data_IF_797321469270
#
_entry.id   IF_797321469270
#
_cell.length_a   1.000
_cell.length_b   1.000
_cell.length_c   1.000
_cell.angle_alpha   90.00
_cell.angle_beta   90.00
_cell.angle_gamma   90.00
#
_symmetry.space_group_name_H-M   'P 1'
#
loop_
_entity.id
_entity.type
_entity.pdbx_description
1 polymer ?
#
# COMPACT_ATOMS: atom_id res chain seq x y z
N UNK A 1 -13.50 18.17 -0.99
CA UNK A 1 -13.82 16.87 -1.88
C UNK A 1 -12.65 15.65 -1.15
N UNK A 2 -11.24 15.34 -0.61
CA UNK A 2 -10.30 14.75 -0.43
C UNK A 2 -11.41 13.79 1.27
N UNK A 3 -12.43 14.59 1.67
CA UNK A 3 -12.89 14.09 3.06
C UNK A 3 -14.50 13.51 2.35
N UNK A 4 -14.83 13.88 1.56
CA UNK A 4 -16.69 13.33 0.99
C UNK A 4 -16.77 11.95 1.21
N UNK A 5 -15.79 10.91 0.46
CA UNK A 5 -16.00 9.17 0.29
C UNK A 5 -14.73 8.83 1.56
N UNK A 6 -15.27 8.03 2.29
CA UNK A 6 -14.54 7.50 2.91
C UNK A 6 -13.78 6.11 2.61
N UNK A 7 -13.03 5.27 3.66
CA UNK A 7 -12.70 3.87 3.10
C UNK A 7 -13.82 2.82 2.55
N UNK A 8 -14.66 3.19 3.97
CA UNK A 8 -16.02 2.19 4.06
C UNK A 8 -16.25 2.32 2.57
N UNK A 9 -16.90 3.92 2.44
CA UNK A 9 -18.03 3.80 0.87
C UNK A 9 -17.03 3.34 -0.42
N UNK A 10 -15.62 3.52 -0.41
CA UNK A 10 -14.93 3.00 -1.63
C UNK A 10 -14.56 1.33 -1.37
N UNK A 11 -15.17 0.47 -0.25
CA UNK A 11 -15.47 -0.62 0.26
C UNK A 11 -16.18 -1.10 -0.95
N UNK A 12 -17.28 -0.44 -1.11
CA UNK A 12 -18.22 -0.76 -2.15
C UNK A 12 -18.45 -0.26 -3.32
N UNK A 13 -17.47 0.00 -4.02
CA UNK A 13 -16.44 -0.06 -5.12
C UNK A 13 -15.73 -1.50 -5.35
N UNK A 14 -15.32 -1.81 -4.91
CA UNK A 14 -14.50 -3.26 -4.71
C UNK A 14 -15.82 -3.91 -4.58
N UNK A 15 -16.80 -3.98 -3.88
CA UNK A 15 -17.80 -5.15 -4.04
C UNK A 15 -18.48 -5.16 -5.20
N UNK A 16 -18.78 -4.03 -6.06
CA UNK A 16 -19.19 -3.47 -7.11
C UNK A 16 -18.46 -4.36 -8.14
N UNK A 17 -17.08 -4.22 -8.05
CA UNK A 17 -16.29 -4.76 -9.24
C UNK A 17 -16.51 -6.41 -8.97
N UNK A 18 -16.52 -6.84 -7.96
CA UNK A 18 -16.71 -8.55 -7.29
C UNK A 18 -18.05 -8.61 -7.97
N UNK A 19 -19.71 -8.22 -7.71
CA UNK A 19 -20.27 -8.42 -8.15
C UNK A 19 -20.50 -8.60 -9.66
N UNK A 20 -19.86 -7.60 -10.62
CA UNK A 20 -19.70 -7.30 -11.71
C UNK A 20 -19.19 -8.48 -12.55
N UNK A 21 -18.11 -9.36 -12.06
CA UNK A 21 -17.13 -9.89 -12.65
C UNK A 21 -18.06 -11.35 -12.07
N UNK A 22 -18.85 -11.53 -11.75
CA UNK A 22 -19.73 -12.54 -11.03
C UNK A 22 -20.78 -12.39 -12.06
N UNK A 23 -21.40 -11.60 -12.44
CA UNK A 23 -22.75 -11.06 -13.25
C UNK A 23 -22.35 -11.36 -15.24
N UNK A 24 -20.98 -10.95 -15.47
CA UNK A 24 -20.53 -11.25 -16.52
C UNK A 24 -19.82 -12.55 -16.96
N UNK A 25 -19.82 -13.33 -15.57
CA UNK A 25 -19.46 -14.74 -15.70
C UNK A 25 -17.66 -15.14 -16.00
N UNK A 26 -17.35 -13.96 -15.56
CA UNK A 26 -15.32 -13.42 -15.38
C UNK A 26 -15.15 -14.92 -14.13
N UNK A 27 -16.06 -14.64 -13.04
CA UNK A 27 -15.65 -15.63 -11.89
C UNK A 27 -17.07 -16.27 -11.81
N UNK A 28 -17.12 -17.80 -10.74
CA UNK A 28 -17.96 -17.79 -10.53
C UNK A 28 -18.59 -18.13 -9.14
N UNK A 29 -19.38 -18.20 -8.49
CA UNK A 29 -19.49 -18.48 -6.97
C UNK A 29 -18.63 -19.10 -5.79
N UNK A 30 -18.51 -20.53 -6.27
CA UNK A 30 -17.42 -21.95 -6.07
C UNK A 30 -15.72 -20.98 -5.82
N UNK A 31 -15.66 -19.93 -6.52
CA UNK A 31 -14.43 -18.99 -6.44
C UNK A 31 -14.29 -17.86 -5.51
N UNK A 32 -15.22 -17.73 -4.69
CA UNK A 32 -15.32 -17.07 -3.39
C UNK A 32 -15.33 -17.72 -2.76
N UNK A 33 -15.04 -18.94 -2.55
CA UNK A 33 -14.81 -19.78 -0.80
C UNK A 33 -13.72 -20.65 -0.96
N UNK A 34 -12.80 -20.14 -2.08
CA UNK A 34 -10.99 -20.47 -1.85
C UNK A 34 -10.81 -19.51 -1.86
N UNK A 35 -9.77 -18.99 -1.15
CA UNK A 35 -8.90 -17.64 -1.12
C UNK A 35 -7.40 -18.07 -0.80
N UNK A 36 -6.78 -17.14 -1.57
CA UNK A 36 -5.38 -16.91 -1.00
C UNK A 36 -5.02 -15.50 -0.30
N UNK A 37 -4.75 -15.52 0.59
CA UNK A 37 -4.20 -14.19 1.90
C UNK A 37 -2.64 -14.17 1.64
N UNK A 38 -2.41 -13.03 1.30
CA UNK A 38 -0.97 -12.50 1.39
C UNK A 38 -0.74 -11.26 1.84
N UNK A 39 0.46 -10.59 2.76
CA UNK A 39 0.54 -9.34 2.79
C UNK A 39 1.73 -8.80 2.76
N UNK A 40 1.79 -7.33 2.04
CA UNK A 40 2.59 -6.50 1.12
C UNK A 40 2.55 -5.28 1.98
N UNK A 41 3.82 -4.13 1.42
CA UNK A 41 3.91 -3.13 2.05
C UNK A 41 3.44 -2.20 0.73
N UNK A 42 2.32 -1.22 1.08
CA UNK A 42 1.79 -0.22 -0.07
C UNK A 42 2.94 0.90 0.51
N UNK A 43 3.80 1.33 -0.48
CA UNK A 43 4.88 2.24 0.16
C UNK A 43 4.22 3.35 0.05
N UNK A 44 4.51 4.41 0.91
CA UNK A 44 3.91 5.72 0.76
C UNK A 44 5.23 6.85 -0.47
N UNK A 45 4.57 8.06 -0.61
CA UNK A 45 5.11 8.76 -2.02
C UNK A 45 6.04 9.83 -1.00
N UNK A 46 6.85 8.73 -0.31
CA UNK A 46 8.05 9.62 0.89
C UNK A 46 9.40 9.95 0.07
N UNK A 47 10.19 10.67 0.34
CA UNK A 47 11.62 10.28 -0.12
C UNK A 47 12.57 9.31 0.97
N UNK A 48 13.28 8.25 0.34
CA UNK A 48 13.97 7.74 1.94
C UNK A 48 14.71 8.00 2.64
N UNK A 49 14.00 8.00 3.59
CA UNK A 49 14.38 8.30 5.20
C UNK A 49 15.38 8.62 5.84
N UNK A 50 16.63 9.01 5.20
CA UNK A 50 18.03 9.09 6.19
C UNK A 50 17.50 10.49 7.09
N UNK A 51 18.36 10.49 8.64
CA UNK A 51 18.45 10.89 9.64
C UNK A 51 18.64 12.16 8.77
N UNK A 52 20.14 12.56 8.03
CA UNK A 52 20.47 13.70 7.24
C UNK A 52 19.61 14.58 6.80
N UNK A 53 18.42 13.42 5.74
CA UNK A 53 17.56 14.30 4.99
C UNK A 53 16.57 14.64 5.73
N UNK A 54 15.63 14.12 6.94
CA UNK A 54 14.89 14.57 7.80
C UNK A 54 15.21 16.12 8.70
N UNK A 55 16.18 16.23 9.48
CA UNK A 55 16.83 16.98 9.76
C UNK A 55 16.64 18.26 8.86
N UNK A 56 17.43 18.22 7.86
CA UNK A 56 17.69 19.35 6.74
C UNK A 56 16.00 20.05 6.65
N UNK A 57 14.88 18.56 6.40
CA UNK A 57 13.77 18.88 5.95
C UNK A 57 12.72 19.99 7.05
N UNK A 58 13.05 19.41 8.14
CA UNK A 58 12.72 19.78 9.33
C UNK A 58 13.22 21.55 9.55
N UNK A 59 14.50 21.64 9.57
CA UNK A 59 15.12 23.00 9.63
C UNK A 59 14.28 23.55 8.51
N UNK A 60 14.42 23.52 7.63
CA UNK A 60 13.60 23.86 6.24
C UNK A 60 12.19 24.39 6.78
N UNK A 61 11.60 23.52 6.94
CA UNK A 61 9.88 23.88 7.53
C UNK A 61 9.89 24.84 8.53
N UNK A 62 10.56 24.78 9.66
CA UNK A 62 10.74 25.68 10.79
C UNK A 62 11.00 27.15 10.32
N UNK A 63 12.41 27.74 9.52
CA UNK A 63 12.36 28.71 9.08
C UNK A 63 11.51 29.23 7.86
N UNK A 64 10.85 28.28 7.20
CA UNK A 64 9.75 28.46 6.17
C UNK A 64 8.48 29.60 7.25
N UNK A 65 8.24 28.91 8.40
CA UNK A 65 7.34 29.10 9.48
C UNK A 65 7.61 30.34 9.89
N UNK A 66 9.30 30.61 10.40
CA UNK A 66 9.54 31.46 10.99
C UNK A 66 9.63 33.01 9.96
N UNK A 67 9.47 32.79 8.31
CA UNK A 67 9.69 33.96 7.63
C UNK A 67 8.20 33.81 7.25
N UNK A 68 7.21 33.65 7.52
CA UNK A 68 5.68 33.67 7.38
C UNK A 68 5.32 34.40 8.35
N UNK A 69 5.77 34.10 9.30
CA UNK A 69 5.01 35.00 10.70
C UNK A 69 6.30 35.93 11.10
N UNK A 70 7.10 36.31 10.32
CA UNK A 70 8.59 37.59 10.47
C UNK A 70 8.43 37.43 11.81
N UNK A 71 9.20 36.16 12.30
CA UNK A 71 9.76 35.81 13.84
C UNK A 71 11.61 35.80 13.44
N UNK A 72 12.36 36.80 14.26
CA UNK A 72 13.44 37.16 14.19
C UNK A 72 14.55 36.11 14.31
N UNK A 73 14.92 34.79 13.66
CA UNK A 73 15.42 34.02 14.69
C UNK A 73 17.19 34.75 14.16
N UNK A 74 17.94 33.80 15.87
CA UNK A 74 18.86 34.19 15.78
C UNK A 74 20.01 33.70 14.87
N UNK A 75 19.64 32.59 14.11
CA UNK A 75 20.33 31.84 13.32
C UNK A 75 19.40 31.02 12.87
N UNK A 76 19.73 30.88 11.46
CA UNK A 76 18.52 30.21 10.26
C UNK A 76 19.40 28.55 9.98
N UNK A 77 20.74 28.46 10.37
CA UNK A 77 20.83 27.33 10.23
C UNK A 77 20.73 26.44 8.59
N UNK A 78 20.15 27.00 7.40
CA UNK A 78 19.76 26.95 6.27
C UNK A 78 21.11 26.52 5.48
N UNK A 79 22.05 27.15 5.46
CA UNK A 79 23.22 27.27 4.47
C UNK A 79 23.74 26.31 4.86
N UNK A 80 24.26 26.19 6.41
CA UNK A 80 25.11 24.75 7.04
C UNK A 80 24.56 23.63 6.95
N UNK A 81 23.35 23.44 7.42
CA UNK A 81 22.51 22.41 6.92
C UNK A 81 22.84 21.14 5.61
N UNK A 82 22.53 22.63 4.17
CA UNK A 82 22.62 22.05 2.95
C UNK A 82 24.24 21.22 2.94
N UNK A 83 24.88 21.81 3.64
CA UNK A 83 26.39 21.16 3.63
C UNK A 83 26.82 20.06 4.31
N UNK A 84 26.32 20.17 5.33
CA UNK A 84 26.29 18.95 6.39
C UNK A 84 25.54 17.72 5.80
N UNK A 85 24.51 17.81 5.43
CA UNK A 85 23.70 16.66 4.66
C UNK A 85 24.25 15.91 3.49
N UNK A 86 24.76 17.08 2.63
CA UNK A 86 25.97 16.65 1.25
C UNK A 86 27.27 15.72 1.80
N UNK A 87 27.78 16.40 2.82
CA UNK A 87 28.91 15.33 3.65
C UNK A 87 28.44 14.47 3.99
N UNK A 88 27.12 14.33 5.09
CA UNK A 88 26.66 13.10 5.67
C UNK A 88 26.23 11.87 4.50
N UNK A 89 25.72 12.24 3.64
CA UNK A 89 25.39 11.50 2.59
C UNK A 89 26.54 10.79 1.75
N UNK A 90 27.39 11.27 1.30
CA UNK A 90 28.80 11.05 0.74
C UNK A 90 29.21 9.85 1.16
N UNK A 91 29.68 9.91 2.83
CA UNK A 91 30.11 9.83 3.49
C UNK A 91 29.47 8.41 4.32
N UNK A 92 28.07 8.20 4.11
CA UNK A 92 27.37 6.85 5.05
C UNK A 92 27.82 5.96 4.52
N UNK A 93 28.06 5.71 3.37
CA UNK A 93 27.86 4.22 2.50
C UNK A 93 29.80 3.77 2.48
N UNK A 94 30.76 4.28 3.06
CA UNK A 94 32.18 4.61 2.88
C UNK A 94 32.91 4.50 4.14
N UNK A 95 34.18 4.26 3.66
CA UNK A 95 35.26 4.14 4.93
C UNK A 95 35.01 5.52 5.85
N UNK A 96 34.37 6.69 5.61
CA UNK A 96 33.95 7.38 6.32
C UNK A 96 32.83 7.52 6.81
N UNK A 97 32.25 6.58 7.22
CA UNK A 97 31.26 6.22 7.97
C UNK A 97 30.94 6.93 9.75
N UNK A 98 32.15 6.93 10.03
CA UNK A 98 31.76 7.26 11.21
C UNK A 98 32.05 8.64 11.79
N UNK A 99 33.03 9.24 10.75
CA UNK A 99 32.31 11.23 10.01
C UNK A 99 31.24 11.68 9.83
N UNK A 100 30.61 10.69 8.70
CA UNK A 100 29.30 11.00 8.25
C UNK A 100 28.32 10.64 9.86
N UNK A 101 28.55 10.17 10.73
CA UNK A 101 27.67 10.51 11.90
C UNK A 101 28.33 11.54 12.65
N UNK A 102 29.41 11.87 12.67
CA UNK A 102 29.57 13.47 13.08
C UNK A 102 29.04 14.45 12.69
N UNK A 103 28.50 14.14 10.80
CA UNK A 103 27.71 15.47 10.33
C UNK A 103 26.62 15.41 10.87
N UNK A 104 25.95 14.09 10.92
CA UNK A 104 24.48 13.95 11.41
C UNK A 104 24.28 14.39 13.25
N UNK A 105 25.10 14.36 13.97
CA UNK A 105 24.99 14.84 15.21
C UNK A 105 25.52 16.49 15.45
N UNK A 106 26.43 16.74 14.47
CA UNK A 106 26.53 18.50 14.51
C UNK A 106 24.53 19.18 13.85
N UNK A 107 24.41 18.24 12.79
CA UNK A 107 23.09 18.78 12.40
C UNK A 107 21.78 18.56 13.63
N UNK A 108 21.83 17.28 13.90
CA UNK A 108 20.93 17.26 15.29
C UNK A 108 21.43 18.85 16.14
N UNK A 109 22.48 18.89 17.02
CA UNK A 109 23.24 19.86 17.26
C UNK A 109 22.51 21.40 17.18
N UNK A 110 22.66 21.73 15.93
CA UNK A 110 21.95 22.92 15.24
C UNK A 110 20.37 22.71 15.03
N UNK A 111 19.56 21.58 14.86
CA UNK A 111 18.25 21.75 14.68
C UNK A 111 18.07 21.95 16.39
N UNK A 112 18.42 21.23 17.11
CA UNK A 112 18.01 21.19 18.75
C UNK A 112 18.27 22.88 18.83
N UNK A 113 19.09 24.11 18.59
CA UNK A 113 19.64 25.46 18.77
C UNK A 113 18.29 26.08 17.90
N UNK A 114 17.94 26.08 17.16
CA UNK A 114 16.81 25.87 16.23
C UNK A 114 15.31 26.12 16.80
N UNK A 115 15.12 24.72 17.45
CA UNK A 115 13.84 24.68 18.09
C UNK A 115 14.00 25.67 19.24
N UNK A 116 14.54 25.51 20.15
CA UNK A 116 14.86 26.16 21.24
C UNK A 116 14.71 27.68 20.69
N UNK A 117 15.88 28.43 20.76
CA UNK A 117 15.34 29.80 19.98
C UNK A 117 13.93 30.34 19.24
N UNK A 118 13.20 28.93 18.48
CA UNK A 118 11.89 29.03 17.92
C UNK A 118 10.86 29.18 19.76
N UNK A 119 11.04 28.78 20.25
CA UNK A 119 10.60 28.88 21.73
C UNK A 119 10.38 29.56 22.20
N UNK A 120 11.64 30.05 22.30
CA UNK A 120 11.86 31.55 23.30
C UNK A 120 11.32 32.80 22.46
N UNK A 121 11.27 32.76 21.25
CA UNK A 121 10.44 33.92 20.53
C UNK A 121 8.83 33.80 20.52
N UNK A 122 8.16 32.50 20.87
CA UNK A 122 7.04 32.53 20.51
C UNK A 122 6.27 32.28 22.06
N UNK A 123 7.31 32.47 23.17
CA UNK A 123 6.55 32.13 24.17
C UNK A 123 5.65 33.27 24.66
N UNK A 124 4.50 32.84 25.10
CA UNK A 124 3.20 33.91 25.34
C UNK A 124 2.61 34.38 24.62
N UNK A 125 3.02 33.59 22.90
CA UNK A 125 1.77 34.37 21.83
C UNK A 125 1.06 32.98 21.33
N UNK A 126 -0.14 33.15 21.81
CA UNK A 126 -0.87 31.93 21.14
C UNK A 126 -0.66 31.59 19.61
N UNK A 127 -0.81 32.50 19.22
CA UNK A 127 -0.84 32.65 17.88
C UNK A 127 0.48 31.93 17.02
N UNK A 128 1.21 32.55 17.39
CA UNK A 128 3.09 31.95 16.71
C UNK A 128 2.78 30.47 17.59
N UNK A 129 3.01 30.17 18.74
CA UNK A 129 2.89 28.85 19.63
C UNK A 129 2.09 27.83 18.55
N UNK A 130 0.70 27.85 18.70
CA UNK A 130 -0.53 27.19 17.14
C UNK A 130 0.49 27.13 16.00
N UNK A 131 0.95 28.03 15.32
CA UNK A 131 1.80 28.64 14.17
C UNK A 131 2.89 27.47 13.65
N UNK A 132 3.85 27.34 14.74
CA UNK A 132 4.65 26.34 14.94
C UNK A 132 5.22 25.17 15.54
N UNK A 133 3.26 24.56 16.18
CA UNK A 133 2.88 23.56 17.49
C UNK A 133 3.49 22.53 16.54
N UNK A 134 3.03 22.06 14.83
CA UNK A 134 3.02 20.70 14.53
C UNK A 134 4.39 20.36 14.20
N UNK A 135 5.18 21.42 13.79
CA UNK A 135 6.92 21.86 12.91
C UNK A 135 7.58 21.28 14.16
N UNK A 136 6.69 22.06 15.36
CA UNK A 136 8.47 21.77 16.55
C UNK A 136 8.01 20.71 17.46
N UNK A 137 6.99 19.40 17.29
CA UNK A 137 6.31 17.99 17.53
C UNK A 137 7.01 17.14 16.61
N UNK A 138 7.04 17.23 15.49
CA UNK A 138 7.93 16.73 14.08
C UNK A 138 9.27 16.63 14.39
N UNK A 139 9.61 17.91 14.30
CA UNK A 139 11.39 18.33 15.33
C UNK A 139 11.98 17.41 16.12
N UNK A 140 11.05 18.12 17.21
CA UNK A 140 11.33 17.48 18.78
C UNK A 140 11.48 15.47 18.93
N UNK A 141 10.31 14.84 17.75
CA UNK A 141 10.41 13.71 17.45
C UNK A 141 11.46 13.16 17.57
N UNK A 142 12.31 13.83 16.22
CA UNK A 142 13.41 13.66 15.57
C UNK A 142 14.64 13.95 16.23
N UNK A 143 14.84 14.70 17.28
CA UNK A 143 16.00 14.96 18.08
C UNK A 143 15.76 13.89 19.32
N UNK A 144 14.88 13.23 19.51
CA UNK A 144 14.71 12.05 20.58
C UNK A 144 14.90 10.89 19.93
N UNK A 145 13.91 10.23 18.82
CA UNK A 145 14.20 9.27 18.48
C UNK A 145 15.42 8.64 17.89
N UNK A 146 15.38 7.26 18.71
CA UNK A 146 17.29 6.67 18.65
C UNK A 146 16.64 5.13 17.60
N UNK A 147 17.55 4.33 16.82
CA UNK A 147 17.99 3.12 16.34
C UNK A 147 17.03 2.48 16.39
N UNK A 148 16.24 2.44 17.48
CA UNK A 148 15.46 0.53 18.13
C UNK A 148 14.46 1.22 18.46
N UNK A 149 13.44 2.34 18.46
CA UNK A 149 12.61 2.84 19.10
C UNK A 149 11.58 2.78 18.12
N UNK A 150 10.28 1.96 18.51
CA UNK A 150 9.11 1.96 17.93
C UNK A 150 8.54 3.49 17.59
N UNK A 151 7.58 3.38 16.21
CA UNK A 151 6.60 4.57 15.81
C UNK A 151 7.83 5.90 15.51
N UNK A 152 8.95 5.44 15.17
CA UNK A 152 9.65 6.82 14.59
C UNK A 152 9.21 7.21 13.51
N UNK A 153 9.61 8.91 13.41
CA UNK A 153 9.40 9.73 12.21
C UNK A 153 10.08 8.90 10.98
N UNK A 154 9.57 8.72 10.24
CA UNK A 154 10.45 8.29 8.62
C UNK A 154 9.59 9.74 7.50
N UNK A 155 8.47 10.33 8.07
CA UNK A 155 8.21 11.54 6.94
C UNK A 155 7.43 12.79 7.81
N UNK A 156 7.51 13.94 7.25
CA UNK A 156 7.55 14.93 7.92
C UNK A 156 5.96 15.42 7.97
N UNK A 157 5.99 14.67 6.78
CA UNK A 157 4.14 15.12 6.43
C UNK A 157 3.42 14.02 6.12
N UNK A 158 3.83 13.04 6.20
CA UNK A 158 3.33 11.49 6.72
C UNK A 158 3.36 10.46 8.02
N UNK A 159 3.46 11.00 8.57
CA UNK A 159 3.81 11.04 10.54
C UNK A 159 3.54 9.16 10.59
N UNK A 160 1.74 8.64 9.50
CA UNK A 160 2.00 7.32 9.97
C UNK A 160 2.76 6.57 9.58
N UNK A 161 3.28 6.93 8.42
CA UNK A 161 4.48 6.11 7.38
C UNK A 161 5.20 4.99 8.57
N UNK A 162 5.57 3.75 8.50
CA UNK A 162 6.12 2.74 9.08
C UNK A 162 7.33 2.11 7.99
N UNK A 163 8.28 1.74 8.83
CA UNK A 163 9.47 1.14 8.19
C UNK A 163 8.98 -0.53 8.41
N UNK A 164 8.90 -1.26 7.17
CA UNK A 164 8.90 -2.53 7.07
C UNK A 164 9.48 -3.36 6.80
N UNK A 165 10.24 -4.50 7.25
CA UNK A 165 11.36 -5.15 7.10
C UNK A 165 11.15 -6.15 5.94
N UNK A 166 11.49 -5.85 5.33
CA UNK A 166 11.61 -7.12 3.78
C UNK A 166 13.08 -8.14 3.68
N UNK A 167 12.48 -9.21 3.86
CA UNK A 167 14.09 -10.45 3.23
C UNK A 167 14.41 -10.26 1.99
N UNK A 168 14.52 -9.38 1.44
CA UNK A 168 15.23 -8.99 0.10
C UNK A 168 16.14 -8.28 0.95
N UNK A 169 17.58 -9.11 -0.26
CA UNK A 169 19.13 -8.39 -0.18
C UNK A 169 19.29 -7.00 -0.38
N UNK A 170 18.20 -6.60 -1.60
CA UNK A 170 18.56 -5.47 -2.21
C UNK A 170 17.50 -3.96 -1.69
N UNK A 171 16.78 -4.47 -1.16
CA UNK A 171 15.98 -3.72 -0.27
C UNK A 171 15.25 -4.08 1.00
N UNK A 172 16.39 -3.66 1.92
CA UNK A 172 15.89 -4.08 2.96
C UNK A 172 14.63 -3.87 4.13
N UNK A 173 13.97 -2.43 3.72
CA UNK A 173 13.52 -1.96 4.23
C UNK A 173 12.63 -0.78 3.21
N UNK A 174 10.92 -1.30 3.56
CA UNK A 174 9.97 -0.18 2.82
C UNK A 174 9.04 0.51 3.69
N UNK A 175 8.91 1.86 3.21
CA UNK A 175 8.39 3.28 3.71
C UNK A 175 6.98 3.16 3.62
N UNK A 176 6.10 3.11 4.19
CA UNK A 176 4.45 3.10 4.18
C UNK A 176 3.47 2.19 5.29
N UNK A 177 2.67 1.49 4.59
CA UNK A 177 1.95 0.86 6.07
C UNK A 177 1.86 -0.53 5.42
N UNK A 178 1.34 -1.80 6.11
CA UNK A 178 0.91 -3.11 5.66
C UNK A 178 -0.25 -3.06 5.34
N UNK A 179 -0.19 -3.56 3.84
CA UNK A 179 -1.12 -4.06 3.68
C UNK A 179 -1.52 -5.67 3.68
N UNK A 180 -2.64 -6.21 3.71
CA UNK A 180 -3.50 -7.82 3.68
C UNK A 180 -4.64 -7.45 1.42
N UNK A 181 -4.27 -8.12 1.12
CA UNK A 181 -5.24 -8.91 0.30
C UNK A 181 -5.54 -10.08 -0.46
N UNK A 182 -7.06 -10.65 -0.12
CA UNK A 182 -7.38 -11.39 -0.55
C UNK A 182 -7.83 -11.79 -2.10
N UNK A 183 -7.29 -12.57 -2.29
CA UNK A 183 -7.59 -12.88 -3.76
C UNK A 183 -7.87 -14.43 -4.34
N UNK A 184 -9.09 -14.67 -5.51
CA UNK A 184 -9.59 -15.98 -5.58
C UNK A 184 -8.30 -16.83 -6.00
N UNK A 185 -8.20 -18.27 -5.18
CA UNK A 185 -7.26 -19.25 -5.23
C UNK A 185 -7.27 -20.13 -6.22
N UNK A 186 -8.35 -20.66 -6.50
CA UNK A 186 -8.89 -21.23 -8.25
C UNK A 186 -8.58 -19.99 -9.88
N UNK A 187 -8.19 -20.74 -10.55
CA UNK A 187 -8.09 -19.47 -11.78
C UNK A 187 -9.39 -19.33 -12.65
N UNK A 188 -10.27 -18.11 -12.38
CA UNK A 188 -11.21 -17.69 -12.81
C UNK A 188 -11.03 -17.28 -14.66
N UNK A 189 -12.08 -17.19 -15.59
CA UNK A 189 -11.51 -17.11 -16.49
C UNK A 189 -11.51 -15.81 -16.65
N UNK A 190 -11.86 -14.70 -16.49
CA UNK A 190 -11.88 -13.56 -16.25
C UNK A 190 -10.20 -13.13 -15.85
N UNK A 191 -9.64 -14.17 -15.07
CA UNK A 191 -8.13 -13.99 -14.57
C UNK A 191 -8.29 -13.94 -12.66
N UNK A 192 -7.52 -13.28 -12.15
CA UNK A 192 -7.33 -13.26 -10.32
C UNK A 192 -7.69 -11.98 -9.90
N UNK A 193 -9.30 -12.43 -9.23
CA UNK A 193 -9.68 -11.03 -8.49
C UNK A 193 -9.28 -10.92 -7.16
N UNK A 194 -9.58 -9.77 -7.00
CA UNK A 194 -8.78 -9.11 -5.43
C UNK A 194 -10.29 -9.31 -4.65
N UNK A 195 -10.69 -9.70 -3.53
CA UNK A 195 -11.81 -10.17 -2.93
C UNK A 195 -11.41 -9.59 -1.99
N UNK A 196 -10.53 -8.59 -1.31
CA UNK A 196 -10.60 -8.01 -0.09
C UNK A 196 -8.94 -6.98 -0.30
N UNK A 197 -9.34 -5.90 0.65
CA UNK A 197 -7.92 -5.07 0.45
C UNK A 197 -7.75 -4.40 1.70
N UNK A 198 -7.03 -4.46 2.63
CA UNK A 198 -6.71 -3.64 4.10
C UNK A 198 -5.73 -3.01 4.52
N UNK A 199 -5.15 -2.44 4.30
CA UNK A 199 -4.39 -1.44 5.53
C UNK A 199 -4.25 -1.96 6.98
N UNK A 200 -3.17 -2.41 7.04
CA UNK A 200 -2.95 -2.89 8.70
C UNK A 200 -1.85 -1.99 9.49
N UNK A 201 -2.26 -0.70 10.04
CA UNK A 201 -1.67 0.04 10.68
C UNK A 201 -0.88 -0.43 12.33
N UNK A 202 0.34 0.13 12.51
CA UNK A 202 1.02 -0.58 13.25
C UNK A 202 1.48 -1.84 13.51
N UNK A 203 2.34 -1.91 11.88
CA UNK A 203 2.85 -3.64 11.73
C UNK A 203 2.36 -4.62 12.31
N UNK A 204 1.04 -4.95 12.40
CA UNK A 204 0.59 -6.28 13.56
C UNK A 204 1.12 -7.33 12.80
N UNK A 205 1.46 -8.54 13.61
CA UNK A 205 1.76 -10.07 13.00
C UNK A 205 0.90 -10.43 12.38
N UNK A 206 1.20 -11.22 10.92
CA UNK A 206 -0.02 -11.33 9.62
C UNK A 206 -0.63 -12.00 10.47
N UNK A 207 -0.73 -13.03 11.56
CA UNK A 207 -1.75 -14.08 11.75
C UNK A 207 -2.90 -13.55 12.30
N UNK A 208 -2.49 -12.14 13.24
CA UNK A 208 -3.41 -11.42 13.87
C UNK A 208 -4.69 -10.38 12.80
N UNK A 209 -4.09 -10.36 11.44
CA UNK A 209 -5.07 -10.26 10.11
C UNK A 209 -5.64 -11.27 9.75
N UNK A 210 -5.49 -12.32 9.62
CA UNK A 210 -6.46 -13.12 8.76
C UNK A 210 -7.64 -13.16 9.02
N UNK A 211 -8.33 -12.84 10.71
CA UNK A 211 -9.80 -13.37 10.79
C UNK A 211 -10.74 -12.39 10.14
N UNK A 212 -9.99 -10.70 10.27
CA UNK A 212 -10.71 -9.29 9.65
C UNK A 212 -10.45 -9.57 7.94
N UNK A 213 -9.45 -10.07 7.54
CA UNK A 213 -9.31 -10.29 6.11
C UNK A 213 -10.25 -10.97 5.65
N UNK A 214 -10.44 -12.13 6.13
CA UNK A 214 -11.40 -13.43 5.81
C UNK A 214 -13.20 -12.52 5.84
N UNK A 215 -13.01 -11.91 7.47
CA UNK A 215 -14.37 -11.35 7.35
C UNK A 215 -14.94 -10.57 6.39
N UNK A 216 -13.96 -9.39 5.99
CA UNK A 216 -14.37 -8.43 5.07
C UNK A 216 -14.70 -9.37 3.94
N UNK A 217 -13.87 -10.44 3.28
CA UNK A 217 -13.70 -10.90 1.74
C UNK A 217 -15.33 -11.46 2.08
N UNK A 218 -15.85 -12.24 3.03
CA UNK A 218 -17.03 -12.81 3.31
C UNK A 218 -18.06 -11.92 3.13
N UNK A 219 -17.70 -10.44 4.09
CA UNK A 219 -18.93 -9.17 3.65
C UNK A 219 -19.01 -9.07 2.08
N UNK A 220 -17.88 -8.75 1.18
CA UNK A 220 -17.65 -8.30 -0.17
C UNK A 220 -18.50 -9.49 -1.29
N UNK A 221 -18.25 -10.15 -1.02
CA UNK A 221 -18.73 -11.58 -1.63
C UNK A 221 -20.11 -12.28 -1.33
N UNK A 222 -20.60 -12.10 -0.33
CA UNK A 222 -21.78 -12.30 0.23
C UNK A 222 -22.41 -13.94 0.11
N UNK A 223 -20.50 -14.37 0.34
CA UNK A 223 -20.50 -15.94 0.39
C UNK A 223 -19.81 -16.17 1.79
N UNK A 224 -19.40 -17.44 2.39
CA UNK A 224 -18.18 -18.01 3.43
C UNK A 224 -17.76 -18.13 2.33
N UNK A 225 -15.98 -18.40 3.19
CA UNK A 225 -14.84 -18.66 2.89
C UNK A 225 -14.90 -20.06 3.63
N UNK A 226 -14.71 -21.03 2.65
CA UNK A 226 -14.86 -22.54 2.92
C UNK A 226 -12.97 -22.77 3.30
N UNK A 227 -12.09 -22.47 2.60
CA UNK A 227 -10.11 -22.91 2.54
C UNK A 227 -10.11 -21.29 2.35
N UNK A 228 -8.97 -21.12 2.75
CA UNK A 228 -7.52 -19.91 2.96
C UNK A 228 -6.67 -20.40 2.95
N UNK A 229 -5.79 -20.23 2.10
CA UNK A 229 -4.09 -20.34 1.63
C UNK A 229 -3.11 -19.42 1.81
N UNK A 230 -2.40 -19.34 3.12
CA UNK A 230 -1.90 -18.69 3.15
C UNK A 230 -0.18 -18.75 3.87
N UNK A 231 0.75 -18.23 3.76
CA UNK A 231 1.90 -18.54 4.00
C UNK A 231 2.46 -18.58 5.38
N UNK A 232 3.43 -19.51 5.78
CA UNK A 232 4.16 -19.65 6.79
C UNK A 232 4.05 -19.06 8.24
N UNK A 233 4.14 -17.01 7.56
CA UNK A 233 4.17 -16.28 8.56
C UNK A 233 2.84 -16.06 9.22
N UNK A 234 1.66 -16.73 8.75
CA UNK A 234 0.29 -16.77 9.43
C UNK A 234 0.51 -17.59 10.37
N UNK A 235 1.36 -18.09 11.20
CA UNK A 235 1.44 -19.28 12.49
C UNK A 235 0.85 -18.62 12.99
N UNK A 236 -0.24 -19.59 14.12
CA UNK A 236 -0.65 -19.00 15.40
C UNK A 236 -1.51 -17.76 15.14
N UNK A 237 -2.44 -18.03 13.57
CA UNK A 237 -3.63 -16.88 13.35
C UNK A 237 -4.94 -16.59 14.19
N UNK A 238 -4.75 -18.40 14.98
CA UNK A 238 -6.07 -17.94 16.53
C UNK A 238 -7.24 -17.97 15.19
N UNK A 239 -7.68 -18.41 14.28
CA UNK A 239 -9.04 -18.71 12.85
C UNK A 239 -9.38 -19.82 13.71
N UNK A 240 -10.63 -19.65 14.20
CA UNK A 240 -11.29 -20.90 14.20
C UNK A 240 -12.92 -20.31 13.88
N UNK A 241 -13.26 -20.94 13.14
CA UNK A 241 -14.75 -20.78 12.31
C UNK A 241 -15.19 -22.14 11.45
N UNK A 242 -16.46 -22.56 12.42
CA UNK A 242 -17.67 -24.05 11.43
C UNK A 242 -17.02 -24.03 10.00
N UNK A 243 -16.63 -24.66 9.46
CA UNK A 243 -16.47 -24.59 8.16
C UNK A 243 -15.54 -24.26 7.22
N UNK A 244 -14.37 -23.51 8.01
CA UNK A 244 -13.12 -22.57 7.08
C UNK A 244 -12.37 -23.89 7.72
N UNK A 245 -10.90 -23.90 6.44
CA UNK A 245 -9.95 -24.62 6.85
C UNK A 245 -8.88 -23.55 6.28
N UNK A 246 -8.07 -23.31 7.15
CA UNK A 246 -6.78 -22.51 7.47
C UNK A 246 -6.12 -23.08 6.55
N UNK A 247 -4.71 -23.14 5.57
CA UNK A 247 -4.21 -24.20 5.18
C UNK A 247 -2.53 -23.04 5.02
N UNK A 248 -2.32 -23.65 5.71
CA UNK A 248 -0.13 -22.74 5.89
C UNK A 248 0.50 -23.49 4.78
N UNK A 249 1.14 -22.55 4.05
CA UNK A 249 2.27 -23.08 3.65
C UNK A 249 3.75 -23.84 3.84
N UNK A 250 4.29 -24.97 3.73
CA UNK A 250 5.08 -26.08 4.16
C UNK A 250 4.65 -26.64 4.70
N UNK A 251 3.00 -27.05 5.38
CA UNK A 251 2.61 -27.89 5.94
C UNK A 251 2.71 -29.35 5.68
N UNK A 252 3.23 -30.07 6.67
CA UNK A 252 3.93 -31.67 6.17
C UNK A 252 1.82 -32.24 6.24
N UNK A 253 2.32 -33.56 5.86
CA UNK A 253 1.39 -34.49 5.82
C UNK A 253 -0.18 -34.32 4.68
N UNK A 254 -0.29 -33.20 4.00
CA UNK A 254 -1.37 -33.02 3.09
C UNK A 254 -1.43 -34.46 1.75
N UNK A 255 -2.65 -34.61 2.78
CA UNK A 255 -2.71 -36.14 1.49
C UNK A 255 -3.83 -35.96 0.53
N UNK A 256 -4.32 -34.86 0.28
CA UNK A 256 -5.32 -34.48 -0.28
C UNK A 256 -4.70 -33.98 -1.41
N UNK A 257 -4.99 -34.63 -2.99
CA UNK A 257 -3.75 -33.84 -4.10
C UNK A 257 -4.56 -32.55 -4.42
N UNK A 258 -5.89 -32.47 -4.02
CA UNK A 258 -6.65 -30.92 -4.71
C UNK A 258 -6.21 -29.99 -3.32
N UNK A 259 -5.99 -30.32 -2.22
CA UNK A 259 -5.87 -28.83 -1.52
C UNK A 259 -4.01 -29.11 -1.72
N UNK A 260 -3.22 -30.02 -2.06
CA UNK A 260 -1.86 -29.74 -2.49
C UNK A 260 -1.77 -28.83 -3.86
N UNK A 261 -2.43 -28.71 -4.93
CA UNK A 261 -2.84 -27.98 -5.93
C UNK A 261 -3.32 -26.83 -5.49
N UNK A 262 -4.09 -26.68 -4.61
CA UNK A 262 -4.59 -25.50 -4.51
C UNK A 262 -3.50 -24.38 -3.58
N UNK A 263 -2.84 -25.11 -2.61
CA UNK A 263 -1.89 -24.93 -1.84
C UNK A 263 -0.44 -24.02 -3.13
N UNK A 264 -0.19 -24.81 -3.88
CA UNK A 264 1.00 -24.41 -5.42
C UNK A 264 -0.08 -23.24 -5.57
N UNK A 265 -0.98 -23.22 -6.37
CA UNK A 265 -1.67 -21.62 -6.90
C UNK A 265 -1.59 -20.65 -5.32
N UNK A 266 -1.44 -20.83 -4.85
CA UNK A 266 -1.04 -19.54 -3.60
C UNK A 266 -0.38 -18.37 -4.21
N UNK A 267 0.54 -19.33 -4.52
CA UNK A 267 2.25 -18.31 -5.43
C UNK A 267 1.52 -17.44 -6.28
N UNK A 268 0.32 -17.18 -7.03
CA UNK A 268 -0.32 -16.81 -7.68
C UNK A 268 -1.02 -15.20 -7.10
N UNK A 269 -0.80 -15.07 -6.39
CA UNK A 269 -1.36 -13.88 -5.54
C UNK A 269 -0.13 -12.80 -5.77
N UNK A 270 1.06 -13.44 -5.68
CA UNK A 270 2.22 -12.61 -6.53
C UNK A 270 2.42 -11.76 -6.89
N UNK A 271 2.15 -12.74 -8.32
CA UNK A 271 2.46 -11.49 -9.59
C UNK A 271 0.94 -10.63 -9.66
N UNK A 272 -0.41 -10.89 -9.21
CA UNK A 272 -1.54 -9.95 -8.80
C UNK A 272 -0.96 -8.61 -7.87
N UNK A 273 -0.04 -8.91 -7.03
CA UNK A 273 0.39 -7.88 -5.85
C UNK A 273 1.36 -7.00 -6.99
N UNK A 274 2.33 -7.77 -7.47
CA UNK A 274 3.15 -7.27 -8.62
C UNK A 274 2.70 -6.00 -9.26
N UNK A 275 1.52 -6.82 -9.88
CA UNK A 275 0.52 -5.79 -11.01
C UNK A 275 0.03 -4.80 -10.23
N UNK A 276 -0.50 -4.61 -8.98
CA UNK A 276 -1.11 -3.64 -7.84
C UNK A 276 -0.15 -2.87 -7.96
N UNK A 277 1.09 -3.08 -7.81
CA UNK A 277 2.43 -2.63 -7.58
C UNK A 277 2.63 -1.19 -8.50
N UNK A 278 2.63 -2.10 -10.20
CA UNK A 278 3.05 -1.50 -11.46
C UNK A 278 1.93 -0.94 -11.96
N UNK A 279 0.65 -0.88 -11.96
CA UNK A 279 -0.50 -0.83 -13.12
C UNK A 279 -1.41 0.09 -12.11
N UNK A 280 -1.38 0.35 -10.70
CA UNK A 280 -2.52 0.48 -10.25
C UNK A 280 -2.19 1.34 -8.97
N UNK A 281 -0.59 1.68 -8.97
CA UNK A 281 -0.02 2.50 -8.11
C UNK A 281 -0.04 1.95 -6.54
N UNK A 282 0.11 1.24 -6.19
CA UNK A 282 -0.04 0.46 -4.67
C UNK A 282 1.61 0.65 -3.99
N UNK A 283 2.70 0.60 -4.93
CA UNK A 283 4.07 1.08 -4.94
C UNK A 283 4.00 2.73 -4.72
N UNK A 284 3.22 3.52 -4.75
CA UNK A 284 3.37 5.19 -4.73
C UNK A 284 2.34 5.43 -4.08
N UNK A 285 1.46 5.40 -2.54
CA UNK A 285 0.37 6.09 -2.39
C UNK A 285 0.88 7.57 -2.07
N UNK A 286 -0.16 8.51 -2.60
CA UNK A 286 -0.19 9.93 -2.62
C UNK A 286 -1.12 10.16 -1.73
N UNK A 287 -2.13 9.65 -1.26
CA UNK A 287 -3.03 10.00 -0.01
C UNK A 287 -2.58 10.32 0.86
N UNK A 288 -3.45 11.19 2.00
CA UNK A 288 -2.89 11.71 3.52
C UNK A 288 -3.51 10.60 4.00
N UNK A 289 -2.45 10.32 5.03
CA UNK A 289 -3.29 9.59 6.34
C UNK A 289 -3.19 8.04 6.18
N UNK A 290 -4.01 7.71 7.68
CA UNK A 290 -4.37 6.43 7.43
C UNK A 290 -5.72 5.77 6.78
N UNK A 291 -6.05 7.11 6.55
CA UNK A 291 -7.71 7.10 5.93
C UNK A 291 -7.11 6.82 4.06
N UNK A 292 -6.39 7.83 4.03
CA UNK A 292 -5.50 7.56 2.27
C UNK A 292 -5.20 6.88 2.00
N UNK A 293 -4.57 5.96 2.96
CA UNK A 293 -3.82 4.90 3.06
C UNK A 293 -4.94 3.29 2.81
N UNK A 294 -5.91 3.63 3.67
CA UNK A 294 -7.36 2.79 3.29
C UNK A 294 -7.72 2.60 2.05
N UNK A 295 -8.11 4.14 2.06
CA UNK A 295 -8.52 4.26 0.39
C UNK A 295 -8.07 3.83 -1.14
N UNK A 296 -6.56 3.96 -1.05
CA UNK A 296 -5.56 3.90 -2.15
C UNK A 296 -5.48 2.29 -2.17
N UNK A 297 -5.46 1.47 -1.07
CA UNK A 297 -5.39 -0.16 -0.82
C UNK A 297 -6.65 -0.45 -2.03
N UNK A 298 -7.81 -0.05 -1.47
CA UNK A 298 -8.92 -0.18 -1.89
C UNK A 298 -9.45 -0.25 -3.60
N UNK A 299 -8.54 0.77 -3.95
CA UNK A 299 -9.08 1.80 -5.23
C UNK A 299 -7.71 1.00 -5.85
N UNK A 300 -6.50 0.74 -5.56
CA UNK A 300 -5.90 -0.05 -5.82
C UNK A 300 -6.26 -1.66 -6.83
N UNK A 301 -7.17 -2.05 -5.22
CA UNK A 301 -7.82 -3.58 -5.90
C UNK A 301 -8.83 -3.05 -6.47
N UNK A 302 -9.44 -2.32 -6.89
CA UNK A 302 -10.61 -2.28 -7.51
C UNK A 302 -10.33 -2.28 -9.06
N UNK A 303 -9.28 -0.52 -9.08
CA UNK A 303 -8.66 -0.62 -10.34
C UNK A 303 -8.24 -2.21 -10.79
N UNK A 304 -7.45 -3.05 -10.28
CA UNK A 304 -7.18 -4.42 -11.09
C UNK A 304 -8.15 -4.94 -11.55
N UNK A 305 -9.16 -5.27 -10.92
CA UNK A 305 -10.29 -5.83 -11.00
C UNK A 305 -11.03 -5.69 -12.19
N UNK A 306 -11.17 -3.84 -12.37
CA UNK A 306 -11.79 -3.48 -13.15
C UNK A 306 -10.81 -3.70 -14.55
N UNK A 307 -9.49 -3.63 -14.64
CA UNK A 307 -8.30 -3.89 -15.79
C UNK A 307 -8.70 -5.89 -16.09
N UNK A 308 -8.88 -6.13 -14.81
CA UNK A 308 -9.03 -7.67 -15.82
C UNK A 308 -10.90 -7.86 -15.98
N UNK A 309 -11.89 -7.16 -15.74
CA UNK A 309 -13.22 -6.93 -16.50
C UNK A 309 -12.91 -6.16 -17.49
N UNK A 310 -12.17 -5.25 -17.65
CA UNK A 310 -12.53 -4.95 -18.82
C UNK A 310 -12.09 -5.67 -20.35
N UNK A 311 -10.88 -6.46 -20.12
CA UNK A 311 -10.19 -7.67 -20.67
C UNK A 311 -10.99 -8.98 -21.14
N UNK A 312 -11.79 -9.23 -20.22
CA UNK A 312 -12.64 -10.09 -20.09
C UNK A 312 -13.73 -9.44 -20.81
N UNK A 313 -14.76 -8.78 -20.83
CA UNK A 313 -15.16 -7.86 -21.55
C UNK A 313 -14.96 -8.09 -23.15
N UNK A 314 -13.66 -7.69 -23.61
CA UNK A 314 -13.18 -7.42 -24.55
C UNK A 314 -12.88 -8.83 -25.37
N UNK A 315 -13.11 -9.70 -24.77
CA UNK A 315 -12.53 -11.12 -25.09
C UNK A 315 -14.27 -11.38 -25.10
N UNK A 316 -15.22 -11.60 -24.47
CA UNK A 316 -16.25 -11.53 -24.90
C UNK A 316 -17.50 -10.98 -25.72
N UNK A 317 -17.22 -9.71 -26.08
CA UNK A 317 -17.67 -8.96 -27.19
C UNK A 317 -16.70 -9.70 -28.67
N UNK A 318 -15.33 -9.45 -28.83
CA UNK A 318 -15.47 -10.63 -29.78
C UNK A 318 -15.10 -11.74 -29.98
N UNK A 319 -15.71 -12.74 -28.95
CA UNK A 319 -16.43 -14.00 -29.15
C UNK A 319 -17.91 -14.28 -29.54
N UNK A 320 -18.57 -12.91 -29.36
CA UNK A 320 -19.95 -12.46 -29.50
C UNK A 320 -19.92 -11.88 -31.24
N UNK A 321 -19.19 -11.24 -31.18
CA UNK A 321 -19.19 -10.45 -33.17
C UNK A 321 -18.22 -11.14 -33.94
N UNK A 322 -17.32 -11.99 -33.62
CA UNK A 322 -16.59 -13.04 -34.55
C UNK A 322 -17.81 -14.18 -35.43
N UNK A 323 -18.47 -14.95 -34.93
CA UNK A 323 -19.29 -15.63 -35.10
C UNK A 323 -20.66 -14.52 -35.74
N UNK A 324 -20.76 -13.72 -35.56
CA UNK A 324 -21.81 -12.86 -35.86
C UNK A 324 -21.54 -11.94 -37.66
N UNK A 325 -20.18 -11.60 -37.43
CA UNK A 325 -19.75 -11.02 -38.64
C UNK A 325 -19.64 -12.22 -39.71
N UNK A 326 -18.88 -13.53 -39.19
CA UNK A 326 -19.06 -14.71 -40.19
C UNK A 326 -20.51 -15.05 -40.54
N UNK A 327 -21.26 -14.84 -39.82
CA UNK A 327 -22.82 -15.23 -40.16
C UNK A 327 -23.33 -14.10 -41.44
N UNK A 328 -22.75 -13.03 -41.40
CA UNK A 328 -23.64 -11.84 -42.05
C UNK A 328 -22.54 -11.89 -43.75
N UNK A 329 -21.15 -12.34 -43.51
CA UNK A 329 -20.40 -12.69 -44.57
C UNK A 329 -21.24 -13.71 -45.05
N UNK A 330 -21.24 -15.38 -44.47
CA UNK A 330 -22.17 -15.99 -45.56
C UNK A 330 -23.61 -15.81 -46.33
N UNK A 331 -24.19 -14.81 -45.53
CA UNK A 331 -25.59 -14.27 -45.80
C UNK A 331 -25.34 -13.06 -46.56
N UNK A 332 -24.37 -12.30 -46.93
CA UNK A 332 -24.20 -11.28 -47.74
C UNK A 332 -23.80 -12.20 -49.32
N UNK A 333 -23.01 -12.99 -49.04
CA UNK A 333 -22.54 -13.65 -49.98
C UNK A 333 -23.78 -14.15 -51.47
N UNK A 334 -25.53 -14.67 -50.56
CA UNK A 334 -26.46 -15.19 -50.94
C UNK A 334 -27.11 -13.81 -51.64
N UNK A 335 -26.54 -13.01 -52.10
CA UNK A 335 -27.73 -11.29 -52.25
C UNK A 335 -27.44 -11.14 -53.60
N UNK A 336 -25.90 -11.74 -54.37
CA UNK A 336 -25.77 -10.68 -55.21
C UNK A 336 -25.80 -12.00 -56.67
N UNK A 337 -26.61 -12.69 -57.16
CA UNK A 337 -27.50 -12.67 -57.96
C UNK A 337 -29.53 -12.33 -58.30
N UNK A 338 -29.17 -11.15 -58.96
CA UNK A 338 -30.03 -10.57 -59.95
C UNK A 338 -29.47 -11.62 -61.34
N UNK A 339 -30.43 -12.76 -61.35
CA UNK A 339 -30.82 -13.42 -63.06
C UNK A 339 -30.99 -12.32 -63.71
N UNK A 340 -30.48 -11.54 -64.57
CA UNK A 340 -31.11 -10.34 -65.45
C UNK A 340 -30.58 -11.80 -66.84
N UNK A 341 -31.58 -12.45 -67.46
CA UNK A 341 -32.05 -12.86 -68.49
C UNK A 341 -30.81 -13.03 -70.23
#
# INVERSE_FOLDING_TARGET
WRKRIGAEEIELLLAETIRLALETGAVNERQFERITVDTTVQTKAVAHPTDSHLILRATEWLNRIAKRQRVKLRQSFARVMVRARREAARLMHGRGHRQGLRWVAKMRTWLGRLTRDIRRRTEGKPELEAAFETALERAEKLLTQAPGDSGKLYALHAPEVECIGKGKARSRYEFGVKASFAVTNERCKGGQFVLGARTLPGNPYDGHSLAAQIAQTERLTGRRVKRAYVDRGYRGHGVEREGLEVILSHTRGIASPTIRREMRRRNAIEPVIGHMKADVLLERNHLAGPDGDAINALLCAAGHNLRLMTRWLRLLWLWILAPALRLRALLGTWRQDPMVT
#
